data_IF_120923050072
#
_entry.id   IF_120923050072
#
_cell.length_a   1.000
_cell.length_b   1.000
_cell.length_c   1.000
_cell.angle_alpha   90.00
_cell.angle_beta   90.00
_cell.angle_gamma   90.00
#
_symmetry.space_group_name_H-M   'P 1'
#
loop_
_entity.id
_entity.type
_entity.pdbx_description
1 polymer ?
#
# COMPACT_ATOMS: atom_id res chain seq x y z
N UNK A 1 -9.84 -19.62 3.76
CA UNK A 1 -8.61 -20.37 4.49
C UNK A 1 -8.22 -18.37 4.60
N UNK A 2 -7.35 -17.70 5.06
CA UNK A 2 -6.87 -16.74 5.34
C UNK A 2 -5.44 -16.51 4.45
N UNK A 3 -5.17 -15.13 3.24
CA UNK A 3 -3.89 -15.15 2.68
C UNK A 3 -3.08 -13.97 3.61
N UNK A 4 -1.63 -13.87 3.24
CA UNK A 4 -1.27 -12.83 4.20
C UNK A 4 -0.31 -12.20 3.41
N UNK A 5 -0.44 -11.31 3.46
CA UNK A 5 0.03 -9.77 2.77
C UNK A 5 1.52 -9.31 3.15
N UNK A 6 2.79 -9.12 3.34
CA UNK A 6 3.87 -8.11 4.28
C UNK A 6 4.63 -7.34 3.23
N UNK A 7 4.81 -6.03 3.60
CA UNK A 7 5.60 -5.29 3.02
C UNK A 7 6.22 -5.14 3.92
N UNK A 8 7.88 -4.39 3.76
CA UNK A 8 8.25 -3.18 4.41
C UNK A 8 7.59 -2.11 5.49
N UNK A 9 6.36 -1.39 4.39
CA UNK A 9 5.25 -0.46 4.86
C UNK A 9 3.67 -1.04 4.42
N UNK A 10 3.17 -0.81 5.64
CA UNK A 10 2.09 -0.74 5.22
C UNK A 10 1.17 0.04 5.62
N UNK A 11 0.43 1.14 4.03
CA UNK A 11 -0.28 1.92 4.70
C UNK A 11 -1.73 1.39 4.82
N UNK A 12 -2.31 2.09 5.84
CA UNK A 12 -3.45 1.51 6.58
C UNK A 12 -4.04 3.13 7.22
N UNK A 13 -5.37 3.60 6.49
CA UNK A 13 -5.82 4.59 6.99
C UNK A 13 -5.20 5.90 7.44
N UNK A 14 -5.03 6.01 8.17
CA UNK A 14 -4.14 7.04 8.68
C UNK A 14 -3.01 6.92 9.20
N UNK A 15 -2.54 5.51 9.12
CA UNK A 15 -1.05 5.13 9.79
C UNK A 15 -0.33 4.26 9.04
N UNK A 16 1.16 4.45 9.05
CA UNK A 16 2.19 3.81 8.12
C UNK A 16 2.71 2.55 9.49
N UNK A 17 2.50 1.33 8.97
CA UNK A 17 2.99 0.23 9.57
C UNK A 17 4.35 -0.27 9.42
N UNK A 18 5.36 -0.26 9.89
CA UNK A 18 6.44 -0.98 9.44
C UNK A 18 6.70 -2.41 9.93
N UNK A 19 6.80 -3.35 8.80
CA UNK A 19 6.82 -4.81 9.06
C UNK A 19 5.71 -5.38 9.64
N UNK A 20 4.20 -5.31 9.24
CA UNK A 20 3.39 -6.24 9.36
C UNK A 20 3.00 -7.08 8.20
N UNK A 21 1.66 -7.71 8.89
CA UNK A 21 0.79 -8.38 7.70
C UNK A 21 -0.15 -8.14 7.58
N UNK A 22 -0.87 -8.10 6.36
CA UNK A 22 -1.97 -7.50 6.26
C UNK A 22 -2.96 -9.35 5.72
N UNK A 23 -3.68 -9.57 6.50
CA UNK A 23 -5.03 -10.67 6.56
C UNK A 23 -5.78 -10.65 5.79
N UNK A 24 -6.23 -10.77 4.49
CA UNK A 24 -7.66 -11.31 3.79
C UNK A 24 -8.12 -12.62 4.14
N UNK A 25 -9.38 -12.58 3.81
CA UNK A 25 -10.46 -13.88 3.52
C UNK A 25 -9.79 -13.84 1.82
N UNK A 26 -9.81 -15.61 1.74
CA UNK A 26 -9.41 -16.14 0.71
C UNK A 26 -10.58 -16.13 -0.37
N UNK A 27 -11.46 -15.82 0.10
CA UNK A 27 -12.78 -15.93 -0.65
C UNK A 27 -13.33 -14.47 -1.57
N UNK A 28 -12.86 -13.18 -0.89
CA UNK A 28 -13.96 -12.45 -1.13
C UNK A 28 -12.84 -11.20 -1.17
N UNK A 29 -11.42 -11.05 -0.58
CA UNK A 29 -10.40 -10.34 0.02
C UNK A 29 -10.82 -8.69 0.63
N UNK A 30 -11.98 -9.33 1.79
CA UNK A 30 -12.26 -8.80 2.71
C UNK A 30 -10.84 -8.73 4.18
N UNK A 31 -10.85 -7.57 4.47
CA UNK A 31 -9.78 -7.48 5.36
C UNK A 31 -10.07 -7.91 6.74
N UNK A 32 -9.11 -8.96 7.29
CA UNK A 32 -9.27 -9.70 8.46
C UNK A 32 -8.61 -8.76 9.68
N UNK A 33 -7.56 -8.69 9.44
CA UNK A 33 -6.84 -8.10 10.35
C UNK A 33 -5.58 -7.54 10.16
N UNK A 34 -4.92 -6.86 10.85
CA UNK A 34 -3.28 -6.53 10.89
C UNK A 34 -2.67 -6.55 11.75
N UNK A 35 -1.79 -7.70 11.49
CA UNK A 35 -0.38 -8.34 12.60
C UNK A 35 0.82 -7.85 12.59
N UNK A 36 1.91 -7.35 13.70
CA UNK A 36 3.11 -7.40 13.38
C UNK A 36 3.93 -8.75 12.78
N UNK A 37 4.29 -8.55 11.94
CA UNK A 37 5.62 -8.91 11.43
C UNK A 37 6.39 -9.89 12.12
N UNK A 38 6.18 -11.04 12.59
CA UNK A 38 7.09 -12.08 14.12
C UNK A 38 8.23 -12.53 12.73
N UNK A 39 7.90 -13.51 12.03
CA UNK A 39 8.35 -14.68 11.13
C UNK A 39 7.65 -15.14 9.71
N UNK A 40 8.75 -15.01 9.02
CA UNK A 40 7.92 -15.33 7.32
C UNK A 40 7.34 -17.23 7.37
N UNK A 41 6.12 -17.58 7.17
CA UNK A 41 5.53 -18.80 6.86
C UNK A 41 4.58 -18.96 5.87
N UNK A 42 4.45 -20.05 5.38
CA UNK A 42 4.40 -20.72 4.11
C UNK A 42 3.07 -19.71 3.35
N UNK A 43 2.43 -19.24 4.36
CA UNK A 43 0.84 -18.19 3.44
C UNK A 43 1.42 -16.90 3.38
N UNK A 44 2.31 -16.33 3.49
CA UNK A 44 2.67 -14.77 3.96
C UNK A 44 3.26 -14.69 2.19
N UNK A 45 2.50 -13.77 1.39
CA UNK A 45 3.00 -13.05 -0.27
C UNK A 45 4.12 -11.88 0.54
N UNK A 46 5.12 -11.97 0.20
CA UNK A 46 5.84 -10.73 -0.11
C UNK A 46 5.58 -10.02 -1.12
N UNK A 47 5.29 -8.75 -0.76
CA UNK A 47 5.44 -7.41 -1.27
C UNK A 47 6.40 -6.74 -1.82
N UNK A 48 6.97 -6.07 -3.01
CA UNK A 48 7.57 -5.11 -3.02
C UNK A 48 7.30 -3.87 -3.03
N UNK A 49 8.28 -3.23 -2.34
CA UNK A 49 7.89 -1.81 -2.06
C UNK A 49 6.71 -1.40 -1.24
N UNK A 50 5.85 -0.21 -0.92
CA UNK A 50 5.32 0.36 -0.03
C UNK A 50 3.40 -0.40 -0.48
N UNK A 51 3.15 -1.29 0.34
CA UNK A 51 1.68 -1.80 0.46
C UNK A 51 0.70 -0.08 0.74
N UNK A 52 -0.58 -0.42 0.34
CA UNK A 52 -1.56 0.26 0.39
C UNK A 52 -2.61 -0.48 0.06
N UNK A 53 -3.99 -0.14 0.85
CA UNK A 53 -5.32 -0.58 0.77
C UNK A 53 -6.46 0.19 0.63
N UNK A 54 -7.17 -0.20 -0.73
CA UNK A 54 -8.56 1.10 -1.06
C UNK A 54 -9.73 -0.20 -1.24
N UNK A 55 -10.89 0.10 -1.13
CA UNK A 55 -12.16 -0.25 -1.70
C UNK A 55 -11.97 -0.05 -3.31
N UNK A 56 -13.04 -0.91 -3.81
CA UNK A 56 -12.84 -1.40 -4.84
C UNK A 56 -13.08 -0.33 -6.21
N UNK A 57 -13.94 0.98 -5.83
CA UNK A 57 -14.12 2.04 -6.11
C UNK A 57 -12.67 2.77 -6.86
N UNK A 58 -11.69 2.79 -5.98
CA UNK A 58 -10.61 3.46 -6.40
C UNK A 58 -9.92 3.17 -7.72
N UNK A 59 -10.36 1.79 -8.50
CA UNK A 59 -9.75 1.85 -9.69
C UNK A 59 -10.26 3.16 -11.06
N UNK A 60 -11.19 3.36 -10.46
CA UNK A 60 -11.78 4.83 -11.24
C UNK A 60 -10.69 6.09 -11.25
N UNK A 61 -9.93 6.15 -10.07
CA UNK A 61 -9.74 7.10 -9.18
C UNK A 61 -7.85 6.84 -9.32
N UNK A 62 -7.42 5.85 -10.03
CA UNK A 62 -6.02 5.68 -9.99
C UNK A 62 -5.13 6.41 -10.49
N UNK A 63 -5.65 6.93 -11.71
CA UNK A 63 -4.59 7.63 -12.00
C UNK A 63 -4.95 9.30 -11.84
N UNK A 64 -5.50 9.59 -10.91
CA UNK A 64 -5.79 10.84 -10.38
C UNK A 64 -4.87 10.61 -8.60
N UNK A 65 -4.78 9.48 -8.50
CA UNK A 65 -3.67 9.70 -7.17
C UNK A 65 -2.54 9.15 -7.58
N UNK A 66 -1.97 8.48 -8.79
CA UNK A 66 -0.62 8.53 -9.13
C UNK A 66 -0.16 9.98 -9.47
N UNK A 67 -0.98 10.70 -10.40
CA UNK A 67 -0.56 12.22 -10.75
C UNK A 67 -0.49 13.34 -9.66
N UNK A 68 -1.39 13.24 -8.48
CA UNK A 68 -1.19 13.94 -6.94
C UNK A 68 0.35 13.14 -6.50
N UNK A 69 -0.05 11.96 -6.19
CA UNK A 69 1.31 11.44 -5.55
C UNK A 69 2.76 11.59 -6.01
N UNK A 70 2.99 11.68 -7.45
CA UNK A 70 3.82 12.21 -8.59
C UNK A 70 4.45 13.84 -8.23
N UNK A 71 3.47 14.73 -8.30
CA UNK A 71 3.41 15.78 -8.01
C UNK A 71 3.77 16.24 -6.13
N UNK A 72 3.44 15.23 -5.48
CA UNK A 72 3.79 15.71 -3.93
C UNK A 72 5.41 15.26 -3.62
N UNK A 73 5.98 14.14 -4.36
CA UNK A 73 7.33 13.60 -4.56
C UNK A 73 8.18 14.51 -4.99
N UNK A 74 8.11 15.12 -6.24
CA UNK A 74 8.42 16.12 -6.88
C UNK A 74 8.28 17.17 -5.92
N UNK A 75 7.72 17.84 -5.39
CA UNK A 75 7.57 19.53 -4.75
C UNK A 75 8.37 18.97 -3.44
N UNK A 76 8.14 18.07 -2.60
CA UNK A 76 8.87 18.19 -1.55
C UNK A 76 9.94 16.75 -1.18
N UNK A 77 10.97 17.18 -1.85
CA UNK A 77 12.25 16.39 -1.48
C UNK A 77 12.49 15.28 0.04
N UNK A 78 11.73 15.80 1.05
CA UNK A 78 12.08 15.14 2.10
C UNK A 78 10.69 14.31 2.41
N UNK A 79 9.63 14.34 1.95
CA UNK A 79 8.54 13.36 1.89
C UNK A 79 8.26 12.03 1.28
N UNK A 80 8.62 10.78 2.12
CA UNK A 80 8.72 9.53 1.91
C UNK A 80 6.88 9.17 1.30
N UNK A 81 7.72 7.75 0.33
CA UNK A 81 6.69 6.99 -0.32
C UNK A 81 5.17 6.96 0.62
N UNK A 82 5.42 6.68 1.71
CA UNK A 82 4.20 5.80 2.57
C UNK A 82 3.56 7.19 3.18
N UNK A 83 4.30 8.39 3.29
CA UNK A 83 3.58 9.75 3.97
C UNK A 83 2.85 10.26 2.30
N UNK A 84 3.29 10.02 1.47
CA UNK A 84 2.89 10.88 0.17
C UNK A 84 1.52 10.29 0.36
N UNK A 85 1.14 8.65 -0.17
CA UNK A 85 0.43 8.17 -0.07
C UNK A 85 -0.63 8.50 1.27
N UNK A 86 -0.62 8.78 2.68
CA UNK A 86 -1.53 8.51 3.63
C UNK A 86 -1.89 10.48 3.44
N UNK A 87 -1.17 11.31 3.03
CA UNK A 87 -1.60 12.44 2.68
C UNK A 87 -2.50 12.80 1.40
N UNK A 88 -2.61 11.42 0.67
CA UNK A 88 -3.48 11.87 -0.87
C UNK A 88 -4.79 12.05 -0.60
N UNK A 89 -5.44 12.67 -1.28
CA UNK A 89 -6.50 12.83 -0.90
C UNK A 89 -8.09 11.60 -1.17
N UNK A 90 -6.99 11.09 -2.69
CA UNK A 90 -7.41 10.20 -3.06
C UNK A 90 -7.66 8.73 -2.29
N UNK A 91 -6.19 8.50 -1.50
CA UNK A 91 -6.53 7.29 -0.51
C UNK A 91 -7.44 7.50 1.06
N UNK A 92 -7.01 8.62 1.15
CA UNK A 92 -8.03 9.02 1.80
C UNK A 92 -9.36 9.07 1.88
N UNK A 93 -10.01 8.88 0.79
CA UNK A 93 -11.51 9.03 0.25
C UNK A 93 -11.95 7.43 0.29
N UNK A 94 -10.88 6.73 -0.47
CA UNK A 94 -11.16 5.19 -1.21
C UNK A 94 -10.44 4.08 0.32
N UNK A 95 -9.84 4.71 1.35
CA UNK A 95 -8.93 3.72 2.29
C UNK A 95 -10.19 2.33 2.38
N UNK A 96 -9.55 1.02 2.51
CA UNK A 96 -10.52 0.21 2.65
C UNK A 96 -10.32 0.05 4.71
N UNK A 97 -11.26 0.14 5.57
CA UNK A 97 -11.34 -0.45 6.26
C UNK A 97 -11.41 -2.31 6.93
N UNK A 98 -11.52 -2.74 8.24
CA UNK A 98 -11.56 -4.07 8.41
C UNK A 98 -12.76 -4.21 8.22
N UNK A 99 -13.11 -5.53 7.63
CA UNK A 99 -14.55 -6.30 7.26
C UNK A 99 -14.98 -5.52 5.72
N UNK A 100 -14.44 -4.36 5.62
CA UNK A 100 -14.60 -4.73 4.00
C UNK A 100 -14.03 -5.05 2.68
N UNK A 101 -14.08 -5.79 1.90
CA UNK A 101 -13.68 -5.84 0.20
C UNK A 101 -12.77 -5.08 0.30
N UNK A 102 -11.47 -5.29 -0.64
CA UNK A 102 -10.37 -4.12 -0.75
C UNK A 102 -9.67 -4.72 -2.14
N UNK A 103 -8.78 -3.91 -2.96
CA UNK A 103 -7.80 -3.79 -3.45
C UNK A 103 -6.77 -3.72 -2.94
N UNK A 104 -5.52 -4.59 -3.36
CA UNK A 104 -4.27 -4.43 -2.97
C UNK A 104 -3.46 -3.65 -4.19
N UNK A 105 -2.22 -2.68 -3.33
CA UNK A 105 -1.45 -2.21 -4.53
C UNK A 105 -0.57 -1.85 -3.82
N UNK A 106 1.04 -1.95 -4.60
CA UNK A 106 2.22 -1.60 -4.19
C UNK A 106 2.88 -0.76 -4.90
N UNK A 107 3.30 0.70 -4.19
CA UNK A 107 4.52 1.30 -4.94
C UNK A 107 5.51 0.81 -5.27
N UNK A 108 5.66 0.17 -6.32
CA UNK A 108 7.32 -0.56 -6.48
C UNK A 108 8.59 0.13 -6.27
N UNK A 109 9.93 -0.07 -6.33
CA UNK A 109 10.87 0.38 -6.69
C UNK A 109 11.25 1.64 -5.78
N UNK A 110 11.04 1.61 -4.35
CA UNK A 110 11.56 2.16 -3.35
C UNK A 110 12.78 2.03 -2.82
N UNK A 111 13.85 3.48 -2.41
CA UNK A 111 14.93 2.54 -1.86
C UNK A 111 14.77 2.99 -0.43
N UNK A 112 15.15 2.19 -0.27
CA UNK A 112 14.85 1.66 1.61
C UNK A 112 15.84 2.20 2.18
N UNK A 113 16.30 2.59 1.56
CA UNK A 113 18.09 4.07 2.90
C UNK A 113 17.25 5.28 2.51
N UNK A 114 16.41 5.82 1.51
CA UNK A 114 15.51 7.22 1.39
C UNK A 114 14.12 7.00 1.70
N UNK A 115 13.53 5.66 1.62
CA UNK A 115 12.15 5.55 1.69
C UNK A 115 11.19 6.45 0.28
N UNK A 116 12.26 6.43 -1.06
CA UNK A 116 11.68 7.18 -1.94
C UNK A 116 11.86 6.35 -3.52
N UNK A 117 11.26 6.77 -4.69
CA UNK A 117 11.61 5.98 -5.52
C UNK A 117 12.79 5.98 -6.02
N UNK A 118 13.24 4.58 -6.16
CA UNK A 118 14.30 4.64 -5.83
C UNK A 118 15.03 5.10 -7.98
N UNK A 119 14.34 5.63 -8.47
CA UNK A 119 14.29 6.67 -9.98
C UNK A 119 13.65 7.95 -10.20
N UNK A 120 13.95 8.79 -9.98
CA UNK A 120 13.27 10.01 -9.76
C UNK A 120 12.42 10.06 -10.85
N UNK A 121 11.46 10.50 -10.57
CA UNK A 121 9.97 10.45 -11.84
C UNK A 121 9.68 9.74 -12.28
N UNK A 122 9.63 8.32 -11.78
CA UNK A 122 9.15 6.96 -12.01
C UNK A 122 8.93 6.16 -10.86
N UNK A 123 7.00 6.59 -10.58
CA UNK A 123 6.65 5.81 -9.82
C UNK A 123 5.80 4.75 -10.70
N UNK A 124 5.90 3.36 -10.24
CA UNK A 124 5.64 2.26 -10.77
C UNK A 124 4.41 1.98 -9.57
N UNK A 125 3.03 2.19 -10.11
CA UNK A 125 2.48 1.50 -8.59
C UNK A 125 1.29 0.26 -9.72
N UNK A 126 1.67 -1.64 -8.90
CA UNK A 126 1.19 -3.06 -9.63
C UNK A 126 -0.06 -3.04 -8.55
N UNK A 127 -0.94 -3.37 -8.91
CA UNK A 127 -2.48 -3.93 -8.90
C UNK A 127 -1.63 -5.94 -8.51
N UNK A 128 -2.09 -5.58 -6.77
CA UNK A 128 -1.47 -7.02 -6.12
C UNK A 128 -2.36 -8.02 -7.06
N UNK A 129 -2.16 -9.30 -7.41
CA UNK A 129 -3.24 -10.28 -7.53
C UNK A 129 -3.72 -11.01 -6.64
N UNK A 130 -4.45 -10.80 -6.06
CA UNK A 130 -5.01 -11.91 -4.58
C UNK A 130 -5.77 -12.93 -4.52
#
# INVERSE_FOLDING_TARGET
MKKGYFSHQICYKSLLLNKHILYLSSDDNTILSILPFQQEVSLTTFCEGVLFVVIPEFEEKEQIFIDILKKQLDTNLKLTVGNAILNNPIYIDYTASEGKKCLLYSVTSVNWSTERPSQPGNIEIIKIKV
#
